data_IF_542991804651
#
_entry.id   IF_542991804651
#
_cell.length_a   1.000
_cell.length_b   1.000
_cell.length_c   1.000
_cell.angle_alpha   90.00
_cell.angle_beta   90.00
_cell.angle_gamma   90.00
#
_symmetry.space_group_name_H-M   'P 1'
#
loop_
_entity.id
_entity.type
_entity.pdbx_description
1 polymer ?
#
# COMPACT_ATOMS: atom_id res chain seq x y z
N UNK A 1 -1.00 29.23 10.01
CA UNK A 1 -1.41 28.47 9.57
C UNK A 1 -1.53 26.93 10.47
N UNK A 2 -2.49 26.62 10.49
CA UNK A 2 -2.65 25.39 11.47
C UNK A 2 -2.26 23.82 10.79
N UNK A 3 -1.22 23.59 11.43
CA UNK A 3 -0.25 22.10 11.15
C UNK A 3 -0.90 20.85 11.21
N UNK A 4 -1.75 20.62 10.46
CA UNK A 4 -3.17 19.48 11.22
C UNK A 4 -1.69 18.03 10.73
N UNK A 5 -2.18 17.82 11.95
CA UNK A 5 -1.58 16.71 12.37
C UNK A 5 -2.70 15.44 11.57
N UNK A 6 -1.82 14.85 10.15
CA UNK A 6 -2.86 14.12 9.58
C UNK A 6 -2.44 12.35 10.59
N UNK A 7 -1.99 11.96 11.52
CA UNK A 7 -2.23 10.81 12.43
C UNK A 7 -3.30 11.33 13.65
N UNK A 8 -3.87 12.51 14.11
CA UNK A 8 -4.92 12.47 14.83
C UNK A 8 -6.41 12.06 14.38
N UNK A 9 -6.61 12.30 13.02
CA UNK A 9 -7.84 12.35 12.83
C UNK A 9 -8.03 10.59 12.63
N UNK A 10 -7.36 9.45 12.77
CA UNK A 10 -7.35 7.88 12.45
C UNK A 10 -7.74 7.87 14.30
N UNK A 11 -7.09 8.26 15.25
CA UNK A 11 -7.26 8.17 16.18
C UNK A 11 -9.03 8.25 17.09
N UNK A 12 -9.72 9.03 17.00
CA UNK A 12 -11.26 9.25 17.41
C UNK A 12 -11.85 8.17 17.49
N UNK A 13 -11.39 7.11 18.15
CA UNK A 13 -12.88 6.65 18.74
C UNK A 13 -12.12 6.11 20.60
N UNK A 14 -13.32 6.45 21.12
CA UNK A 14 -12.51 6.89 22.53
C UNK A 14 -13.12 5.00 22.81
N UNK A 15 -12.31 4.37 22.76
CA UNK A 15 -11.99 2.87 23.93
C UNK A 15 -11.10 2.90 24.18
N UNK A 16 -11.29 2.29 25.77
CA UNK A 16 -10.11 2.36 26.24
C UNK A 16 -9.05 1.33 25.99
N UNK A 17 -7.44 1.25 25.97
CA UNK A 17 -6.70 0.58 25.12
C UNK A 17 -6.96 -0.80 25.59
N UNK A 18 -6.97 -1.73 25.00
CA UNK A 18 -6.89 -3.26 25.49
C UNK A 18 -5.42 -3.42 26.25
N UNK A 19 -5.29 -4.40 27.18
CA UNK A 19 -4.14 -4.78 27.65
C UNK A 19 -3.07 -5.23 26.74
N UNK A 20 -1.78 -5.06 26.83
CA UNK A 20 -0.16 -5.26 26.36
C UNK A 20 -0.38 -6.78 25.37
N UNK A 21 -0.85 -6.82 24.52
CA UNK A 21 -0.80 -7.96 23.77
C UNK A 21 -0.69 -7.89 22.55
N UNK A 22 0.26 -8.14 21.98
CA UNK A 22 0.80 -7.64 19.98
C UNK A 22 -0.27 -6.79 19.36
N UNK A 23 -0.33 -5.44 19.79
CA UNK A 23 -1.32 -4.76 18.58
C UNK A 23 -0.58 -4.49 17.33
N UNK A 24 -1.54 -5.21 16.17
CA UNK A 24 -1.31 -4.93 15.01
C UNK A 24 -1.66 -3.54 14.57
N UNK A 25 -1.15 -2.87 14.02
CA UNK A 25 -1.81 -0.91 13.29
C UNK A 25 -1.69 -1.42 11.96
N UNK A 26 -3.13 -1.29 11.02
CA UNK A 26 -3.31 -1.43 9.31
C UNK A 26 -3.38 0.33 9.36
N UNK A 27 -2.25 0.74 8.53
CA UNK A 27 -2.01 2.29 8.04
C UNK A 27 -2.30 1.97 6.80
N UNK A 28 -2.98 3.25 6.28
CA UNK A 28 -3.42 3.20 4.69
C UNK A 28 -2.74 4.58 4.24
N UNK A 29 -1.73 4.61 3.06
CA UNK A 29 -1.44 5.66 2.62
C UNK A 29 -2.58 6.25 1.69
N UNK A 30 -2.96 7.07 1.60
CA UNK A 30 -4.33 7.02 0.07
C UNK A 30 -3.07 7.67 -0.78
N UNK A 31 -3.27 7.41 -2.11
CA UNK A 31 -2.86 7.23 -3.13
C UNK A 31 -2.35 9.36 -3.75
N UNK A 32 -3.35 9.41 -3.42
CA UNK A 32 -4.02 10.82 -3.60
C UNK A 32 -3.26 11.96 -2.59
N UNK A 33 -2.85 11.63 -1.67
CA UNK A 33 -1.87 12.16 -0.73
C UNK A 33 -0.48 12.24 -0.98
N UNK A 34 -0.19 10.83 -1.18
CA UNK A 34 1.43 10.58 -1.58
C UNK A 34 1.87 10.35 -3.06
N UNK A 35 0.96 10.82 -3.85
CA UNK A 35 0.95 10.87 -5.16
C UNK A 35 0.56 12.27 -5.74
N UNK A 36 1.59 13.36 -6.49
CA UNK A 36 1.16 14.53 -7.39
C UNK A 36 -0.13 13.96 -8.63
N UNK A 37 -1.41 14.25 -8.73
CA UNK A 37 -2.11 14.55 -9.39
C UNK A 37 -2.11 14.72 -10.87
N UNK A 38 -1.86 16.29 -11.08
CA UNK A 38 -1.51 16.56 -12.15
C UNK A 38 -0.13 16.75 -13.26
N UNK A 39 0.95 16.05 -12.91
CA UNK A 39 1.71 15.57 -13.98
C UNK A 39 1.44 14.66 -15.18
N UNK A 40 2.23 14.82 -16.38
CA UNK A 40 2.30 14.34 -17.60
C UNK A 40 3.42 12.84 -17.18
N UNK A 41 4.09 12.91 -15.53
CA UNK A 41 4.63 11.78 -15.56
C UNK A 41 4.31 11.29 -13.82
N UNK A 42 4.17 10.09 -13.31
CA UNK A 42 3.45 9.97 -12.23
C UNK A 42 5.00 10.11 -11.25
N UNK A 43 4.22 11.36 -10.13
CA UNK A 43 5.43 11.33 -8.74
C UNK A 43 4.97 11.61 -7.87
N UNK A 44 5.98 11.14 -6.68
CA UNK A 44 5.94 10.64 -4.96
C UNK A 44 5.78 12.19 -4.53
N UNK A 45 4.93 12.68 -3.76
CA UNK A 45 5.09 13.82 -2.96
C UNK A 45 5.98 13.54 -2.10
N UNK A 46 7.34 13.94 -1.93
CA UNK A 46 8.37 13.44 -1.57
C UNK A 46 8.63 13.93 -0.18
N UNK A 47 8.22 15.54 0.04
CA UNK A 47 7.75 15.94 1.68
C UNK A 47 6.73 15.73 1.77
N UNK A 48 6.08 15.11 1.48
CA UNK A 48 4.64 14.23 2.38
C UNK A 48 4.61 13.30 3.07
N UNK A 49 5.59 12.88 2.27
CA UNK A 49 6.19 10.76 2.84
C UNK A 49 6.98 10.80 3.40
N UNK A 50 8.02 11.70 3.76
CA UNK A 50 9.09 11.91 4.60
C UNK A 50 8.34 12.57 5.88
N UNK A 51 7.44 13.79 6.03
CA UNK A 51 6.74 13.80 6.92
C UNK A 51 5.80 12.50 7.77
N UNK A 52 5.66 11.79 6.83
CA UNK A 52 4.96 10.94 7.84
C UNK A 52 5.68 9.84 8.45
N UNK A 53 6.65 9.69 7.44
CA UNK A 53 8.05 8.61 7.79
C UNK A 53 8.57 9.08 9.21
N UNK A 54 8.67 10.86 9.47
CA UNK A 54 8.65 11.02 10.64
C UNK A 54 7.87 10.51 11.88
N UNK A 55 6.39 11.45 11.54
CA UNK A 55 5.40 10.66 12.51
C UNK A 55 5.17 9.36 12.81
N UNK A 56 5.14 8.36 11.84
CA UNK A 56 5.42 6.84 12.21
C UNK A 56 6.20 6.49 12.93
N UNK A 57 7.91 7.25 12.77
CA UNK A 57 9.05 6.88 13.56
C UNK A 57 8.97 7.30 15.36
N UNK A 58 7.73 8.73 15.44
CA UNK A 58 8.11 8.94 16.93
C UNK A 58 6.32 8.02 17.04
N UNK A 59 5.47 7.50 16.61
CA UNK A 59 4.58 6.77 16.72
C UNK A 59 5.39 5.37 17.22
N UNK A 60 6.04 5.16 16.80
CA UNK A 60 6.81 3.47 16.70
C UNK A 60 7.38 3.15 18.14
N UNK A 61 8.34 4.72 18.44
CA UNK A 61 9.13 4.87 19.38
C UNK A 61 8.10 5.27 20.63
N UNK A 62 7.03 5.45 20.81
CA UNK A 62 6.08 5.83 21.37
C UNK A 62 5.28 4.82 22.08
N UNK A 63 5.12 3.89 21.03
CA UNK A 63 4.34 2.70 21.31
C UNK A 63 4.94 1.74 20.91
N UNK A 64 6.22 0.50 21.53
CA UNK A 64 7.17 -0.15 20.78
C UNK A 64 6.68 -1.03 21.07
N UNK A 65 5.29 -1.63 21.67
CA UNK A 65 4.70 -2.98 21.45
C UNK A 65 3.74 -3.14 19.95
N UNK A 66 3.39 -2.04 19.61
CA UNK A 66 2.46 -2.00 18.63
C UNK A 66 3.55 -2.34 17.38
N UNK A 67 2.52 -3.28 16.41
CA UNK A 67 3.15 -3.60 14.81
C UNK A 67 2.12 -3.11 13.82
N UNK A 68 3.31 -2.56 13.07
CA UNK A 68 2.39 -1.91 11.59
C UNK A 68 2.66 -2.59 10.56
N UNK A 69 1.42 -2.41 10.03
CA UNK A 69 1.09 -2.75 8.60
C UNK A 69 1.11 -1.28 7.84
N UNK A 70 1.80 -1.25 6.45
CA UNK A 70 2.01 -0.06 5.49
C UNK A 70 1.03 -0.87 4.48
N UNK A 71 0.01 0.43 3.81
CA UNK A 71 -0.81 0.00 2.79
C UNK A 71 -0.69 1.30 1.80
N UNK A 72 -0.13 1.34 0.50
CA UNK A 72 -0.55 2.30 -0.14
C UNK A 72 -1.59 1.98 -0.94
N UNK A 73 -2.33 3.43 -1.84
CA UNK A 73 -2.98 3.51 -2.95
C UNK A 73 -2.51 3.63 -3.94
N UNK A 74 -3.13 3.13 -5.40
CA UNK A 74 -2.14 2.99 -6.25
C UNK A 74 -2.12 4.54 -7.23
N UNK A 75 -2.47 5.76 -6.96
CA UNK A 75 -2.23 7.11 -6.89
C UNK A 75 -2.24 7.33 -8.34
N UNK A 76 -1.38 8.01 -9.06
CA UNK A 76 -0.94 8.96 -9.79
C UNK A 76 0.24 7.52 -10.97
N UNK A 77 0.44 6.27 -10.19
CA UNK A 77 1.22 5.60 -10.44
C UNK A 77 0.04 4.58 -11.43
N UNK A 78 -0.96 4.23 -10.89
CA UNK A 78 -1.80 2.97 -11.13
C UNK A 78 -2.94 3.62 -11.79
N UNK A 79 -3.56 4.27 -11.49
CA UNK A 79 -5.14 4.60 -11.57
C UNK A 79 -5.29 5.37 -13.33
N UNK A 80 -4.30 6.36 -13.44
CA UNK A 80 -4.43 7.06 -14.65
C UNK A 80 -4.01 5.65 -16.02
N UNK A 81 -3.50 4.86 -15.89
CA UNK A 81 -2.71 3.44 -16.55
C UNK A 81 -4.10 2.75 -16.68
N UNK A 82 -4.77 2.43 -15.59
CA UNK A 82 -6.31 1.47 -15.80
C UNK A 82 -6.63 1.77 -16.95
N UNK A 83 -7.19 3.40 -16.97
CA UNK A 83 -8.23 4.26 -17.16
C UNK A 83 -8.05 4.07 -18.69
N UNK A 84 -6.63 4.45 -19.02
CA UNK A 84 -6.39 4.56 -20.27
C UNK A 84 -5.75 3.86 -21.14
N UNK A 85 -5.53 2.46 -20.82
CA UNK A 85 -5.67 1.33 -20.80
C UNK A 85 -6.93 0.18 -20.84
N UNK A 86 -8.02 0.85 -20.49
CA UNK A 86 -9.13 -0.33 -19.87
C UNK A 86 -9.36 -1.12 -19.16
N UNK A 87 -8.09 -1.69 -18.05
CA UNK A 87 -7.83 -3.14 -17.88
C UNK A 87 -8.60 -3.12 -17.07
N UNK A 88 -9.63 -2.77 -16.88
CA UNK A 88 -10.84 -3.40 -15.86
C UNK A 88 -11.73 -3.87 -17.25
N UNK A 89 -11.92 -3.47 -18.34
CA UNK A 89 -12.66 -4.26 -19.45
C UNK A 89 -12.34 -5.79 -19.94
N UNK A 90 -13.09 -6.77 -20.21
CA UNK A 90 -12.49 -7.89 -20.52
C UNK A 90 -13.02 -8.30 -22.05
N UNK A 91 -11.95 -9.02 -22.52
CA UNK A 91 -10.83 -9.99 -22.74
C UNK A 91 -9.79 -9.43 -21.97
N UNK A 92 -8.58 -9.77 -20.92
CA UNK A 92 -7.20 -9.15 -21.13
C UNK A 92 -6.72 -10.26 -22.18
N UNK A 93 -6.55 -9.63 -23.31
CA UNK A 93 -5.87 -9.79 -24.44
C UNK A 93 -4.83 -8.99 -25.46
N UNK A 94 -4.45 -9.70 -26.57
CA UNK A 94 -3.28 -8.94 -26.91
C UNK A 94 -2.36 -7.85 -26.30
N UNK A 95 -2.22 -6.60 -27.15
CA UNK A 95 -1.73 -5.24 -26.45
C UNK A 95 -1.77 -4.82 -25.13
N UNK A 96 -3.12 -5.26 -24.64
CA UNK A 96 -3.43 -4.84 -23.05
C UNK A 96 -3.27 -5.56 -22.40
N UNK A 97 -2.14 -6.90 -22.84
CA UNK A 97 -1.43 -8.02 -21.49
C UNK A 97 0.46 -6.98 -21.54
N UNK A 98 0.43 -6.15 -21.96
CA UNK A 98 1.70 -5.66 -22.03
C UNK A 98 1.03 -4.18 -20.96
N UNK A 99 0.10 -3.62 -21.68
CA UNK A 99 -0.45 -2.57 -20.67
C UNK A 99 -0.58 -2.91 -19.52
N UNK A 100 -0.88 -4.01 -19.09
CA UNK A 100 -1.39 -4.83 -17.52
C UNK A 100 0.37 -4.91 -17.16
N UNK A 101 1.29 -5.43 -17.42
CA UNK A 101 2.51 -5.48 -17.51
C UNK A 101 3.06 -3.95 -17.03
N UNK A 102 3.21 -3.10 -18.55
CA UNK A 102 3.49 -1.72 -18.02
C UNK A 102 3.12 -1.07 -16.71
N UNK A 103 1.56 -1.45 -15.97
CA UNK A 103 1.10 -0.96 -15.18
C UNK A 103 1.66 -1.61 -13.76
N UNK A 104 1.70 -2.43 -13.61
CA UNK A 104 2.82 -3.43 -12.84
C UNK A 104 4.12 -3.10 -12.81
N UNK A 105 4.37 -2.63 -13.78
CA UNK A 105 6.27 -2.01 -13.44
C UNK A 105 6.01 -0.80 -12.76
N UNK A 106 4.85 0.09 -13.51
CA UNK A 106 4.59 1.65 -12.48
C UNK A 106 4.10 1.64 -11.16
N UNK A 107 3.71 0.24 -10.75
CA UNK A 107 3.50 0.79 -9.05
C UNK A 107 4.11 0.08 -8.46
N UNK A 108 4.86 -1.05 -8.65
CA UNK A 108 6.78 -1.91 -8.09
C UNK A 108 7.67 0.01 -7.94
N UNK A 109 7.57 0.27 -9.27
CA UNK A 109 8.23 1.65 -9.45
C UNK A 109 7.68 2.46 -7.92
N UNK A 110 6.57 2.73 -7.79
CA UNK A 110 6.07 3.71 -6.43
C UNK A 110 6.32 2.92 -5.34
N UNK A 111 6.22 1.53 -5.26
CA UNK A 111 6.65 1.03 -3.79
C UNK A 111 7.97 1.14 -3.60
N UNK A 112 9.24 0.63 -4.72
CA UNK A 112 10.78 1.53 -4.29
C UNK A 112 10.81 2.37 -4.11
N UNK A 113 10.11 3.96 -4.48
CA UNK A 113 10.16 5.25 -4.16
C UNK A 113 9.97 5.33 -2.86
N UNK A 114 8.62 4.73 -2.47
CA UNK A 114 8.01 4.43 -1.16
C UNK A 114 9.51 4.05 -0.25
N UNK A 115 9.33 3.27 -0.21
CA UNK A 115 10.54 2.19 0.54
C UNK A 115 11.57 3.04 0.69
N UNK A 116 12.11 3.18 -0.40
CA UNK A 116 13.50 4.20 -0.49
C UNK A 116 13.26 5.54 0.60
N UNK A 117 12.69 6.32 0.90
CA UNK A 117 12.01 7.50 1.57
C UNK A 117 12.21 6.82 2.57
N UNK A 118 11.52 5.65 3.81
CA UNK A 118 10.83 5.25 5.03
C UNK A 118 12.37 4.84 5.10
N UNK A 119 13.04 3.86 4.56
CA UNK A 119 14.67 3.52 4.96
C UNK A 119 15.75 4.69 4.97
N UNK A 120 15.50 5.79 4.01
CA UNK A 120 16.21 6.81 4.95
C UNK A 120 15.62 7.59 5.78
N UNK A 121 14.86 7.17 6.34
CA UNK A 121 14.28 7.80 7.87
C UNK A 121 14.50 6.90 8.67
N UNK A 122 14.89 5.78 8.39
CA UNK A 122 15.56 4.77 9.88
C UNK A 122 14.35 3.52 10.05
N UNK A 123 13.45 3.62 9.41
CA UNK A 123 12.15 2.70 9.28
C UNK A 123 12.36 1.47 8.39
N UNK A 124 12.83 0.18 8.77
CA UNK A 124 13.10 -1.25 8.00
C UNK A 124 11.45 -1.17 7.42
N UNK A 125 11.05 -0.91 6.51
CA UNK A 125 9.85 -0.99 5.47
C UNK A 125 10.17 -1.69 4.54
N UNK A 126 9.65 -2.97 4.37
CA UNK A 126 9.49 -4.17 3.53
C UNK A 126 8.62 -4.36 2.42
N UNK A 127 8.70 -3.75 1.11
CA UNK A 127 7.66 -3.84 0.27
C UNK A 127 7.15 -5.46 -0.34
N UNK A 128 5.89 -5.53 -0.17
CA UNK A 128 5.29 -7.11 -0.93
C UNK A 128 4.69 -6.63 -1.80
N UNK A 129 4.75 -7.74 -2.92
CA UNK A 129 3.80 -7.80 -3.92
C UNK A 129 2.43 -8.03 -3.30
N UNK A 130 1.51 -7.59 -3.39
CA UNK A 130 -0.16 -8.03 -3.17
C UNK A 130 -0.41 -8.88 -3.95
N UNK A 131 -0.35 -8.92 -5.27
CA UNK A 131 -0.71 -9.66 -5.97
C UNK A 131 0.00 -11.33 -5.55
N UNK A 132 1.42 -11.18 -5.19
CA UNK A 132 1.93 -12.37 -5.02
C UNK A 132 1.29 -13.43 -3.40
N UNK A 133 0.65 -12.19 -2.76
CA UNK A 133 0.38 -12.83 -0.95
C UNK A 133 -1.44 -12.89 -0.42
N UNK A 134 -1.91 -12.13 -1.69
CA UNK A 134 -3.27 -12.23 -1.65
C UNK A 134 -4.06 -13.15 -3.17
N UNK A 135 -4.92 -13.91 -2.67
CA UNK A 135 -5.90 -15.08 -3.52
C UNK A 135 -6.34 -14.31 -3.28
N UNK A 136 -7.83 -15.13 -4.14
CA UNK A 136 -9.18 -15.53 -4.15
C UNK A 136 -9.64 -16.69 -4.20
N UNK A 137 -10.97 -16.84 -3.57
CA UNK A 137 -11.80 -17.74 -3.30
C UNK A 137 -13.30 -17.33 -3.29
N UNK A 138 -14.15 -17.82 -4.41
CA UNK A 138 -15.45 -17.29 -4.42
C UNK A 138 -15.53 -16.44 -4.04
N UNK A 139 -14.97 -15.34 -4.23
CA UNK A 139 -15.11 -13.94 -4.71
C UNK A 139 -14.64 -13.06 -3.84
N UNK A 140 -13.91 -13.97 -2.71
CA UNK A 140 -13.20 -13.00 -1.55
C UNK A 140 -11.66 -13.22 -1.53
N UNK A 141 -11.34 -12.10 -1.13
CA UNK A 141 -9.42 -12.01 -1.52
C UNK A 141 -9.74 -12.63 0.42
N UNK A 142 -8.51 -13.42 0.17
CA UNK A 142 -7.89 -13.98 1.60
C UNK A 142 -6.11 -13.71 1.12
N UNK A 143 -5.05 -13.66 2.18
CA UNK A 143 -4.21 -13.81 2.21
C UNK A 143 -3.24 -15.13 2.11
N UNK A 144 -2.84 -15.54 1.36
CA UNK A 144 -2.63 -17.01 0.85
C UNK A 144 -1.12 -17.47 2.13
N UNK A 145 -0.74 -16.74 2.62
CA UNK A 145 0.72 -17.17 3.61
C UNK A 145 0.54 -16.03 4.77
N UNK A 146 -0.44 -15.98 5.52
CA UNK A 146 -0.43 -15.35 6.74
C UNK A 146 1.14 -16.06 7.39
N UNK A 147 1.04 -16.68 7.83
CA UNK A 147 2.52 -17.41 8.45
C UNK A 147 3.47 -16.87 8.12
N UNK A 148 3.69 -16.24 6.50
CA UNK A 148 4.82 -15.61 6.32
C UNK A 148 4.88 -13.91 6.83
N UNK A 149 4.12 -13.54 6.15
CA UNK A 149 3.44 -12.30 6.95
C UNK A 149 3.97 -12.10 8.79
N UNK A 150 3.34 -13.01 9.83
CA UNK A 150 3.19 -12.79 10.58
C UNK A 150 4.67 -13.09 11.27
N UNK A 151 4.95 -13.98 10.12
CA UNK A 151 7.22 -13.66 10.48
C UNK A 151 7.91 -12.38 10.28
N UNK A 152 7.34 -11.96 9.22
CA UNK A 152 7.89 -10.88 8.62
C UNK A 152 7.80 -9.12 9.72
N UNK A 153 6.47 -9.59 10.34
CA UNK A 153 6.03 -8.26 11.66
C UNK A 153 6.80 -9.05 12.47
N UNK A 154 6.92 -10.11 13.29
CA UNK A 154 6.98 -10.15 14.35
C UNK A 154 8.93 -10.53 14.38
N UNK A 155 9.74 -10.35 13.66
CA UNK A 155 10.82 -10.35 13.26
C UNK A 155 11.10 -8.33 13.32
N UNK A 156 10.36 -7.54 13.33
CA UNK A 156 10.06 -6.40 13.30
C UNK A 156 10.26 -5.41 12.11
N UNK A 157 10.22 -6.29 10.94
CA UNK A 157 9.50 -5.41 9.85
C UNK A 157 8.67 -4.44 9.63
N UNK A 158 7.94 -3.74 8.82
CA UNK A 158 7.16 -2.87 8.07
C UNK A 158 6.54 -3.42 7.15
N UNK A 159 5.88 -4.68 6.70
CA UNK A 159 5.10 -4.72 5.78
C UNK A 159 4.71 -3.42 5.13
N UNK A 160 4.99 -3.40 3.26
CA UNK A 160 4.57 -2.27 2.72
C UNK A 160 3.87 -3.43 1.40
N UNK A 161 2.42 -3.12 1.21
CA UNK A 161 1.74 -3.82 0.64
C UNK A 161 0.74 -2.74 -0.81
N UNK A 162 1.29 -2.65 -1.34
CA UNK A 162 0.57 -1.78 -2.38
C UNK A 162 -0.81 -2.07 -2.96
N UNK A 163 -1.43 -0.98 -3.69
CA UNK A 163 -2.84 -1.13 -4.71
C UNK A 163 -1.84 -1.57 -5.84
N UNK A 164 -2.09 -2.86 -5.88
CA UNK A 164 -1.41 -4.13 -7.11
C UNK A 164 -2.73 -4.43 -7.88
N UNK A 165 -2.07 -5.04 -9.18
CA UNK A 165 -2.59 -5.49 -9.96
C UNK A 165 -2.99 -6.89 -9.65
N UNK A 166 -3.88 -7.62 -9.90
CA UNK A 166 -4.09 -9.23 -9.33
C UNK A 166 -5.03 -9.29 -10.76
N UNK A 167 -4.98 -10.51 -10.99
CA UNK A 167 -5.79 -11.80 -11.81
C UNK A 167 -6.18 -12.25 -10.83
N UNK A 168 -7.80 -11.76 -10.92
CA UNK A 168 -9.10 -12.57 -10.14
C UNK A 168 -10.12 -13.70 -11.38
N UNK A 169 -10.35 -14.67 -10.68
CA UNK A 169 -10.52 -16.15 -11.64
C UNK A 169 -12.64 -15.74 -11.74
N UNK A 170 -12.73 -14.60 -11.99
CA UNK A 170 -14.13 -14.50 -12.29
C UNK A 170 -14.77 -14.32 -13.97
N UNK A 171 -15.00 -15.55 -14.03
CA UNK A 171 -15.98 -16.09 -15.78
C UNK A 171 -14.73 -15.64 -16.48
N UNK A 172 -13.58 -14.73 -16.61
CA UNK A 172 -12.74 -13.97 -18.04
C UNK A 172 -12.11 -13.80 -17.16
N UNK A 173 -10.58 -13.72 -17.10
CA UNK A 173 -8.97 -12.76 -16.69
C UNK A 173 -9.46 -11.39 -16.64
N UNK A 174 -9.28 -11.13 -14.95
CA UNK A 174 -9.05 -9.61 -14.83
C UNK A 174 -8.83 -9.59 -13.56
N UNK A 175 -8.35 -8.10 -13.77
CA UNK A 175 -7.74 -7.08 -12.53
C UNK A 175 -8.42 -6.80 -11.21
N UNK A 176 -7.64 -6.82 -10.69
CA UNK A 176 -8.63 -5.88 -8.89
C UNK A 176 -7.71 -4.85 -8.73
N UNK A 177 -7.55 -3.32 -8.76
CA UNK A 177 -7.21 -2.47 -8.08
C UNK A 177 -7.51 -2.50 -6.48
N UNK A 178 -6.84 -2.46 -5.45
CA UNK A 178 -7.83 -2.09 -4.13
C UNK A 178 -8.26 -0.78 -4.38
N UNK A 179 -9.11 -0.69 -3.97
CA UNK A 179 -10.09 0.55 -3.61
C UNK A 179 -9.86 0.95 -2.52
#
# INVERSE_FOLDING_TARGET
MKKHNLLQRTIKGENSLPSAKNQITILKLGGSIITEKLNRQPRIRKAVVKQLAKELKLFIKRFPKTRIILLHGAGSFGHPLVYRYKLLERPLTGSRLLNFSETVRSMRQMANLLTGIFLSSGLPVLPLQASAVLNEKNSVMFLSNLNQLKQIIDIGFIPLLGGDMSLIKKKSNCCCISR
#
